data_IF_177764341356
#
_entry.id   IF_177764341356
#
_cell.length_a   1.000
_cell.length_b   1.000
_cell.length_c   1.000
_cell.angle_alpha   90.00
_cell.angle_beta   90.00
_cell.angle_gamma   90.00
#
_symmetry.space_group_name_H-M   'P 1'
#
loop_
_entity.id
_entity.type
_entity.pdbx_description
1 polymer ?
#
# COMPACT_ATOMS: atom_id res chain seq x y z
N UNK A 1 27.83 0.26 37.71
CA UNK A 1 27.76 -0.39 36.75
C UNK A 1 25.97 -1.35 36.49
N UNK A 2 25.52 -0.60 35.54
CA UNK A 2 24.18 -1.02 35.15
C UNK A 2 24.03 -0.30 34.01
N UNK A 3 24.44 -0.43 32.92
CA UNK A 3 23.48 -0.15 31.93
C UNK A 3 22.33 -0.47 31.49
N UNK A 4 21.28 0.29 31.61
CA UNK A 4 19.79 -0.57 31.57
C UNK A 4 19.99 -0.10 29.73
N UNK A 5 19.59 -0.71 28.72
CA UNK A 5 19.22 -0.64 27.20
C UNK A 5 18.63 0.20 26.88
N UNK A 6 19.27 1.42 26.44
CA UNK A 6 18.26 2.05 25.75
C UNK A 6 18.16 1.27 24.49
N UNK A 7 16.87 0.78 24.45
CA UNK A 7 16.35 0.33 22.87
C UNK A 7 16.11 1.80 22.30
N UNK A 8 16.90 2.06 21.72
CA UNK A 8 16.73 2.95 20.26
C UNK A 8 15.11 1.77 19.64
N UNK A 9 14.20 2.63 19.92
CA UNK A 9 12.96 2.79 18.79
C UNK A 9 13.95 3.28 17.43
N UNK A 10 14.62 2.26 16.53
CA UNK A 10 14.92 2.48 15.53
C UNK A 10 13.67 2.25 14.08
N UNK A 11 13.14 3.88 14.05
CA UNK A 11 12.70 4.62 13.49
C UNK A 11 12.41 3.69 11.64
N UNK A 12 12.07 2.83 11.76
CA UNK A 12 11.82 2.35 10.58
C UNK A 12 11.37 2.81 9.65
N UNK A 13 12.23 3.56 8.91
CA UNK A 13 12.73 4.21 7.48
C UNK A 13 12.05 3.73 6.54
N UNK A 14 11.02 4.32 5.40
CA UNK A 14 10.85 3.88 4.25
C UNK A 14 11.95 3.70 3.36
N UNK A 15 11.77 1.89 2.95
CA UNK A 15 12.66 1.74 1.82
C UNK A 15 12.29 2.68 0.64
N UNK A 16 13.89 2.87 0.11
CA UNK A 16 14.80 3.88 -0.56
C UNK A 16 13.74 3.43 -2.09
N UNK A 17 13.60 2.29 -1.92
CA UNK A 17 12.98 1.86 -3.54
C UNK A 17 11.52 2.31 -3.26
N UNK A 18 11.16 2.10 -1.89
CA UNK A 18 9.24 2.42 -2.05
C UNK A 18 9.22 3.52 -2.13
N UNK A 19 10.09 4.53 -1.84
CA UNK A 19 10.05 5.98 -2.26
C UNK A 19 9.97 6.38 -3.55
N UNK A 20 11.05 5.43 -4.18
CA UNK A 20 10.84 5.70 -5.66
C UNK A 20 10.01 5.34 -6.40
N UNK A 21 9.35 3.97 -6.24
CA UNK A 21 8.14 3.43 -6.64
C UNK A 21 7.19 4.97 -6.62
N UNK A 22 6.98 5.48 -5.50
CA UNK A 22 5.52 6.38 -5.54
C UNK A 22 5.99 7.52 -6.07
N UNK A 23 7.19 7.98 -6.13
CA UNK A 23 7.53 9.12 -7.46
C UNK A 23 7.33 8.63 -8.91
N UNK A 24 7.74 7.48 -9.09
CA UNK A 24 7.49 6.83 -10.03
C UNK A 24 5.95 6.76 -10.82
N UNK A 25 5.18 6.37 -9.56
CA UNK A 25 3.50 6.09 -9.87
C UNK A 25 2.90 7.45 -10.25
N UNK A 26 3.60 8.90 -9.29
CA UNK A 26 2.90 10.03 -9.69
C UNK A 26 3.89 10.97 -10.87
N UNK A 27 4.84 10.35 -11.72
CA UNK A 27 5.10 10.75 -12.77
C UNK A 27 4.38 9.67 -14.23
N UNK A 28 3.53 9.00 -13.69
CA UNK A 28 2.44 8.36 -14.62
C UNK A 28 3.69 6.85 -15.54
N UNK A 29 4.45 7.41 -14.54
CA UNK A 29 5.39 5.43 -14.75
C UNK A 29 5.22 4.02 -14.50
N UNK A 30 4.21 4.00 -14.40
CA UNK A 30 2.95 2.87 -13.47
C UNK A 30 3.50 1.56 -13.14
N UNK A 31 3.61 1.14 -14.80
CA UNK A 31 4.47 -0.53 -15.11
C UNK A 31 5.57 -0.55 -13.85
N UNK A 32 6.76 0.25 -14.10
CA UNK A 32 8.02 0.81 -13.25
C UNK A 32 7.44 1.07 -11.84
N UNK A 33 6.96 1.38 -11.63
CA UNK A 33 6.27 1.48 -9.77
C UNK A 33 5.75 0.21 -9.49
N UNK A 34 5.21 -0.64 -10.16
CA UNK A 34 4.36 -1.81 -9.63
C UNK A 34 5.64 -2.69 -9.76
N UNK A 35 6.61 -3.05 -10.36
CA UNK A 35 7.91 -3.66 -10.53
C UNK A 35 8.28 -3.33 -9.53
N UNK A 36 8.35 -2.57 -8.82
CA UNK A 36 9.45 -2.33 -7.71
C UNK A 36 8.58 -2.72 -6.28
N UNK A 37 7.36 -2.28 -6.17
CA UNK A 37 6.14 -2.59 -4.87
C UNK A 37 5.96 -4.51 -5.14
N UNK A 38 6.09 -4.82 -6.13
CA UNK A 38 5.96 -6.67 -6.07
C UNK A 38 7.44 -7.02 -5.72
N UNK A 39 8.37 -6.39 -6.23
CA UNK A 39 9.97 -7.18 -5.65
C UNK A 39 9.97 -6.76 -3.72
N UNK A 40 9.17 -5.54 -3.65
CA UNK A 40 9.16 -5.22 -1.84
C UNK A 40 8.24 -6.21 -1.52
N UNK A 41 7.16 -6.54 -2.00
CA UNK A 41 6.33 -7.33 -1.25
C UNK A 41 6.41 -8.68 -1.29
N UNK A 42 8.28 -9.09 -2.09
CA UNK A 42 8.10 -10.87 -2.12
C UNK A 42 9.40 -11.00 -1.30
N UNK A 43 9.97 -9.70 -0.75
CA UNK A 43 10.72 -9.26 0.61
C UNK A 43 10.99 -10.05 1.86
N UNK A 44 11.09 -11.12 2.12
CA UNK A 44 10.74 -11.27 3.67
C UNK A 44 11.56 -10.10 4.72
N UNK A 45 12.04 -9.52 4.21
CA UNK A 45 13.14 -8.20 5.20
C UNK A 45 11.99 -6.94 5.44
N UNK A 46 11.06 -6.87 5.08
CA UNK A 46 9.89 -6.06 5.78
C UNK A 46 8.98 -6.64 6.36
N UNK A 47 8.56 -5.78 7.92
CA UNK A 47 7.85 -6.16 8.91
C UNK A 47 7.23 -4.94 9.15
N UNK A 48 6.30 -5.00 10.23
CA UNK A 48 5.31 -3.95 10.57
C UNK A 48 4.67 -3.19 9.71
N UNK A 49 5.35 -1.59 9.88
CA UNK A 49 4.57 -0.41 9.03
C UNK A 49 5.13 -0.38 7.97
N UNK A 50 6.24 -0.98 7.50
CA UNK A 50 6.90 -0.93 6.10
C UNK A 50 6.28 -1.75 5.52
N UNK A 51 5.98 -3.48 5.67
CA UNK A 51 4.95 -3.89 5.12
C UNK A 51 3.94 -3.45 4.87
N UNK A 52 3.41 -2.92 5.44
CA UNK A 52 1.98 -1.86 5.33
C UNK A 52 1.86 -0.81 4.20
N UNK A 53 3.07 -0.25 4.17
CA UNK A 53 3.21 0.81 3.23
C UNK A 53 3.40 0.15 1.60
N UNK A 54 4.21 -1.19 1.51
CA UNK A 54 4.27 -1.44 0.54
C UNK A 54 3.25 -1.86 -0.45
N UNK A 55 2.24 -2.38 0.79
CA UNK A 55 0.95 -3.68 0.26
C UNK A 55 -0.30 -2.39 0.29
N UNK A 56 -0.06 -1.19 0.67
CA UNK A 56 -1.05 0.11 0.54
C UNK A 56 -0.57 0.98 -0.61
N UNK A 57 0.85 0.85 -1.00
CA UNK A 57 1.04 1.60 -2.13
C UNK A 57 0.79 0.52 -3.65
N UNK A 58 0.56 -0.60 -3.11
CA UNK A 58 0.06 -1.85 -4.47
C UNK A 58 -1.41 -1.43 -4.39
N UNK A 59 -2.03 -1.15 -3.35
CA UNK A 59 -3.12 -0.78 -3.93
C UNK A 59 -3.57 0.27 -4.94
N UNK A 60 -3.11 1.47 -4.35
CA UNK A 60 -2.90 2.82 -4.77
C UNK A 60 -2.68 3.04 -6.38
N UNK A 61 -1.35 1.78 -6.94
CA UNK A 61 -0.71 1.80 -7.85
C UNK A 61 -2.17 0.68 -9.14
N UNK A 62 -2.77 -0.37 -8.28
CA UNK A 62 -3.73 -0.77 -9.12
C UNK A 62 -4.99 0.00 -9.29
N UNK A 63 -5.11 1.10 -8.45
CA UNK A 63 -6.65 1.69 -8.83
C UNK A 63 -6.19 2.78 -9.47
N UNK A 64 -4.54 3.46 -9.73
CA UNK A 64 -4.25 4.08 -10.49
C UNK A 64 -3.71 4.07 -12.17
N UNK A 65 -3.51 2.19 -11.74
CA UNK A 65 -3.67 1.50 -13.48
C UNK A 65 -4.86 1.63 -14.09
N UNK A 66 -5.89 1.22 -13.29
CA UNK A 66 -7.52 1.62 -13.88
C UNK A 66 -7.65 -0.21 -13.50
N UNK A 67 -6.78 -1.21 -12.88
CA UNK A 67 -7.45 -2.19 -12.48
C UNK A 67 -7.90 -2.46 -11.10
N UNK A 68 -9.37 -1.92 -11.00
CA UNK A 68 -10.54 -1.16 -10.14
C UNK A 68 -10.76 -2.61 -9.44
N UNK A 69 -11.29 -3.73 -10.66
CA UNK A 69 -11.59 -4.65 -9.87
C UNK A 69 -10.49 -5.16 -8.57
N UNK A 70 -9.50 -5.40 -9.16
CA UNK A 70 -8.12 -5.99 -8.25
C UNK A 70 -7.86 -4.84 -6.88
N UNK A 71 -7.42 -3.81 -7.01
CA UNK A 71 -7.20 -2.36 -6.37
C UNK A 71 -8.65 -3.16 -5.13
N UNK A 72 -9.83 -3.30 -5.16
CA UNK A 72 -10.95 -3.88 -4.73
C UNK A 72 -10.52 -5.00 -3.80
N UNK A 73 -10.63 -6.09 -4.22
CA UNK A 73 -10.42 -7.29 -3.83
C UNK A 73 -9.00 -7.55 -3.06
N UNK A 74 -8.18 -6.50 -3.26
CA UNK A 74 -6.64 -6.19 -1.96
C UNK A 74 -7.08 -5.58 -1.29
N UNK A 75 -7.71 -4.73 -1.08
CA UNK A 75 -7.78 -3.73 -0.17
C UNK A 75 -8.90 -4.17 0.77
N UNK A 76 -10.26 -5.33 -0.03
CA UNK A 76 -10.49 -6.04 1.29
C UNK A 76 -9.87 -6.73 2.19
N UNK A 77 -9.03 -7.50 1.67
CA UNK A 77 -8.33 -8.16 2.37
C UNK A 77 -7.32 -7.54 3.92
N UNK A 78 -6.58 -6.57 2.62
CA UNK A 78 -5.74 -5.59 3.66
C UNK A 78 -6.81 -4.65 5.02
N UNK A 79 -8.23 -4.59 4.60
CA UNK A 79 -8.73 -3.90 5.49
C UNK A 79 -9.24 -5.03 6.50
N UNK A 80 -9.18 -5.77 6.41
CA UNK A 80 -9.68 -7.13 7.53
C UNK A 80 -8.44 -7.30 8.61
N UNK A 81 -6.84 -7.23 7.73
CA UNK A 81 -6.19 -7.18 8.23
C UNK A 81 -5.84 -6.12 9.39
N UNK A 82 -5.83 -4.49 8.55
CA UNK A 82 -5.65 -3.84 9.76
C UNK A 82 -6.49 -3.68 10.64
N UNK A 83 -7.75 -3.86 10.52
CA UNK A 83 -8.83 -4.21 11.69
C UNK A 83 -8.32 -5.09 13.28
N UNK A 84 -7.75 -6.33 12.67
CA UNK A 84 -7.14 -7.09 13.34
C UNK A 84 -6.11 -6.49 14.40
N UNK A 85 -5.17 -5.93 13.39
CA UNK A 85 -3.87 -5.13 14.08
C UNK A 85 -4.66 -4.08 14.65
N UNK A 86 -5.70 -3.16 14.97
CA UNK A 86 -6.15 -2.17 15.45
C UNK A 86 -5.47 -0.77 14.67
N UNK A 87 -5.40 -0.67 13.59
CA UNK A 87 -4.46 0.08 12.40
C UNK A 87 -5.68 0.86 11.80
N UNK A 88 -6.20 1.77 12.96
CA UNK A 88 -7.39 2.90 12.02
C UNK A 88 -6.96 3.35 10.88
N UNK A 89 -5.76 3.85 10.99
CA UNK A 89 -5.32 5.03 9.90
C UNK A 89 -5.36 4.27 8.48
N UNK A 90 -4.22 3.06 8.70
CA UNK A 90 -4.15 1.85 7.48
C UNK A 90 -5.59 1.50 7.18
N UNK A 91 -6.65 1.03 7.74
CA UNK A 91 -8.19 0.81 7.36
C UNK A 91 -8.75 1.79 6.67
N UNK A 92 -8.39 3.03 7.71
CA UNK A 92 -8.89 3.89 6.38
C UNK A 92 -8.44 4.19 5.07
N UNK A 93 -7.53 4.41 4.72
CA UNK A 93 -6.55 4.30 3.35
C UNK A 93 -7.39 3.50 2.34
N UNK A 94 -7.67 2.30 3.25
CA UNK A 94 -8.28 0.46 2.17
C UNK A 94 -9.27 1.46 1.88
N UNK A 95 -10.49 2.04 2.51
CA UNK A 95 -11.44 2.55 2.11
C UNK A 95 -11.53 3.53 1.13
N UNK A 96 -10.60 4.69 1.23
CA UNK A 96 -10.45 5.38 0.33
C UNK A 96 -10.25 5.24 -1.25
N UNK A 97 -9.24 3.95 -1.70
CA UNK A 97 -8.96 3.44 -2.94
C UNK A 97 -10.26 2.42 -2.99
N UNK A 98 -11.00 2.07 -2.43
CA UNK A 98 -12.07 1.02 -2.75
C UNK A 98 -13.04 2.15 -3.04
N UNK A 99 -13.75 3.25 -2.10
CA UNK A 99 -14.33 4.12 -2.95
C UNK A 99 -14.43 4.68 -3.91
N UNK A 100 -13.10 5.04 -4.29
CA UNK A 100 -12.64 5.55 -5.87
C UNK A 100 -12.89 4.70 -7.00
N UNK A 101 -12.12 3.10 -6.67
CA UNK A 101 -12.38 2.13 -7.62
C UNK A 101 -13.71 2.13 -8.09
N UNK A 102 -14.42 1.83 -6.87
CA UNK A 102 -16.45 1.72 -7.13
C UNK A 102 -16.95 2.73 -7.91
N UNK A 103 -16.51 4.06 -7.49
CA UNK A 103 -16.96 5.05 -8.50
C UNK A 103 -16.22 4.88 -10.11
N UNK A 104 -15.32 4.46 -10.17
CA UNK A 104 -14.70 4.55 -11.51
C UNK A 104 -15.17 3.74 -12.31
N UNK A 105 -15.51 2.18 -10.99
CA UNK A 105 -16.12 1.16 -11.98
C UNK A 105 -17.86 1.30 -13.11
N UNK A 106 -18.27 2.38 -11.66
CA UNK A 106 -19.94 2.64 -11.93
C UNK A 106 -20.04 3.69 -13.28
N UNK A 107 -18.65 4.41 -13.32
CA UNK A 107 -18.71 5.34 -14.49
C UNK A 107 -18.48 4.48 -15.42
N UNK A 108 -17.57 3.74 -15.94
CA UNK A 108 -17.50 2.37 -17.06
C UNK A 108 -18.75 2.09 -16.99
N UNK A 109 -19.58 1.48 -16.59
CA UNK A 109 -20.92 0.76 -16.45
C UNK A 109 -21.68 1.22 -17.28
N UNK A 110 -21.56 2.99 -16.99
CA UNK A 110 -22.38 3.76 -18.00
C UNK A 110 -22.23 4.20 -19.24
N UNK A 111 -21.31 3.89 -19.35
CA UNK A 111 -20.38 4.20 -20.73
C UNK A 111 -20.14 3.21 -21.94
N UNK A 112 -21.28 2.40 -21.64
CA UNK A 112 -21.27 1.57 -22.33
C UNK A 112 -22.56 1.43 -23.37
#
# INVERSE_FOLDING_TARGET
MTNEGERQIEEETLPKELIRAKELMNQGQIKEALQIVLELEKSDNFSGRNSFSIKLLKADILDNSGEFLEAIKYTDDLFQQFQKEQDLLSSYDTLVIQAHSLIMLGKLSKGE
#
